data_IF_608191883068
#
_entry.id   IF_608191883068
#
_cell.length_a   1.000
_cell.length_b   1.000
_cell.length_c   1.000
_cell.angle_alpha   90.00
_cell.angle_beta   90.00
_cell.angle_gamma   90.00
#
_symmetry.space_group_name_H-M   'P 1'
#
loop_
_entity.id
_entity.type
_entity.pdbx_description
1 polymer ?
#
# COMPACT_ATOMS: atom_id res chain seq x y z
N UNK A 1 -12.91 18.44 -18.44
CA UNK A 1 -14.38 19.85 -17.23
C UNK A 1 -15.74 19.24 -18.29
N UNK A 2 -16.19 19.00 -16.89
CA UNK A 2 -17.50 18.33 -16.74
C UNK A 2 -18.44 18.95 -17.44
N UNK A 3 -19.56 18.67 -18.34
CA UNK A 3 -20.90 19.00 -19.10
C UNK A 3 -20.59 20.25 -19.58
N UNK A 4 -19.27 20.57 -20.43
CA UNK A 4 -18.67 21.68 -21.06
C UNK A 4 -20.06 21.85 -22.31
N UNK A 5 -20.69 21.21 -22.65
CA UNK A 5 -22.03 21.70 -23.77
C UNK A 5 -23.03 22.32 -23.11
N UNK A 6 -22.86 22.61 -21.67
CA UNK A 6 -23.71 23.43 -21.31
C UNK A 6 -23.60 25.59 -21.23
N UNK A 7 -22.19 25.25 -21.48
CA UNK A 7 -21.35 26.60 -21.64
C UNK A 7 -21.16 26.98 -22.86
N UNK A 8 -21.54 25.90 -24.38
CA UNK A 8 -21.47 26.35 -25.45
C UNK A 8 -22.55 27.37 -25.38
N UNK A 9 -22.42 28.79 -26.53
CA UNK A 9 -23.39 29.25 -27.12
C UNK A 9 -24.24 28.48 -27.73
N UNK A 10 -25.78 28.13 -27.63
CA UNK A 10 -26.33 27.97 -28.30
C UNK A 10 -26.64 28.09 -30.29
N UNK A 11 -25.75 29.41 -30.66
CA UNK A 11 -25.17 30.16 -32.28
C UNK A 11 -23.92 29.20 -32.91
N UNK A 12 -23.22 28.25 -31.65
CA UNK A 12 -21.98 27.41 -32.25
C UNK A 12 -22.68 25.71 -31.93
N UNK A 13 -23.69 25.73 -31.58
CA UNK A 13 -24.56 23.99 -30.76
C UNK A 13 -24.28 23.28 -32.52
N UNK A 14 -24.48 23.65 -33.67
CA UNK A 14 -24.81 23.06 -34.87
C UNK A 14 -23.03 23.08 -35.39
N UNK A 15 -22.32 23.77 -35.32
CA UNK A 15 -20.70 23.91 -35.89
C UNK A 15 -19.94 22.53 -35.84
N UNK A 16 -19.98 21.84 -36.23
CA UNK A 16 -19.33 20.19 -36.18
C UNK A 16 -17.50 20.74 -35.89
N UNK A 17 -17.08 21.67 -36.61
CA UNK A 17 -15.76 22.13 -36.36
C UNK A 17 -15.51 22.43 -34.66
N UNK A 18 -16.26 23.66 -34.28
CA UNK A 18 -16.41 23.74 -32.53
C UNK A 18 -16.57 22.70 -31.76
N UNK A 19 -16.96 22.41 -31.83
CA UNK A 19 -17.68 21.09 -30.89
C UNK A 19 -16.77 20.17 -31.21
N UNK A 20 -15.86 19.62 -32.00
CA UNK A 20 -14.56 18.61 -31.98
C UNK A 20 -13.73 19.37 -31.81
N UNK A 21 -13.08 21.02 -31.75
CA UNK A 21 -11.98 21.64 -31.33
C UNK A 21 -12.37 21.66 -29.07
N UNK A 22 -13.68 21.78 -29.09
CA UNK A 22 -14.15 21.77 -27.29
C UNK A 22 -13.86 20.44 -26.69
N UNK A 23 -14.66 19.35 -27.79
CA UNK A 23 -14.04 17.82 -26.90
C UNK A 23 -12.63 18.02 -27.32
N UNK A 24 -11.74 17.81 -28.00
CA UNK A 24 -10.44 17.79 -27.84
C UNK A 24 -9.57 18.47 -26.82
N UNK A 25 -10.04 19.24 -26.66
CA UNK A 25 -9.70 20.55 -25.25
C UNK A 25 -9.84 19.83 -24.29
N UNK A 26 -11.22 19.73 -24.11
CA UNK A 26 -11.81 18.75 -22.96
C UNK A 26 -11.07 17.36 -22.48
N UNK A 27 -10.84 16.35 -23.64
CA UNK A 27 -10.61 15.15 -23.05
C UNK A 27 -8.64 15.53 -23.08
N UNK A 28 -8.06 17.08 -23.56
CA UNK A 28 -6.53 16.79 -23.31
C UNK A 28 -6.64 17.56 -21.86
N UNK A 29 -7.39 18.35 -21.41
CA UNK A 29 -7.39 19.10 -19.75
C UNK A 29 -7.97 18.23 -18.81
N UNK A 30 -9.02 17.34 -19.19
CA UNK A 30 -9.75 16.98 -18.01
C UNK A 30 -9.05 16.15 -16.91
N UNK A 31 -9.10 16.56 -15.96
CA UNK A 31 -8.02 15.82 -15.06
C UNK A 31 -8.98 14.99 -14.36
N UNK A 32 -9.90 14.69 -14.41
CA UNK A 32 -11.40 14.05 -13.85
C UNK A 32 -10.53 12.65 -13.01
N UNK A 33 -9.85 11.55 -14.48
CA UNK A 33 -9.30 10.77 -14.48
C UNK A 33 -8.33 10.84 -13.45
N UNK A 34 -7.38 11.70 -13.15
CA UNK A 34 -6.31 11.65 -12.51
C UNK A 34 -6.25 12.02 -11.03
N UNK A 35 -7.68 12.69 -10.36
CA UNK A 35 -8.10 13.11 -9.45
C UNK A 35 -9.20 12.00 -9.05
N UNK A 36 -9.38 10.87 -9.65
CA UNK A 36 -10.37 9.62 -8.91
C UNK A 36 -9.24 9.09 -8.61
N UNK A 37 -7.95 8.85 -9.85
CA UNK A 37 -6.94 7.75 -9.42
C UNK A 37 -6.37 8.49 -8.68
N UNK A 38 -5.91 9.40 -8.15
CA UNK A 38 -5.33 10.11 -6.57
C UNK A 38 -6.16 9.87 -5.54
N UNK A 39 -7.55 9.92 -5.25
CA UNK A 39 -8.60 9.91 -4.56
C UNK A 39 -8.46 8.36 -3.93
N UNK A 40 -8.72 7.51 -5.05
CA UNK A 40 -8.67 5.97 -4.75
C UNK A 40 -7.13 5.32 -3.99
N UNK A 41 -5.82 6.02 -4.59
CA UNK A 41 -4.61 5.20 -4.30
C UNK A 41 -3.84 5.93 -3.33
N UNK A 42 -4.40 7.44 -3.24
CA UNK A 42 -3.45 8.06 -2.16
C UNK A 42 -4.91 8.05 -0.98
N UNK A 43 -5.82 8.74 -1.02
CA UNK A 43 -6.80 9.56 -0.15
C UNK A 43 -7.68 8.69 0.39
N UNK A 44 -8.56 7.68 -0.02
CA UNK A 44 -9.71 6.72 0.38
C UNK A 44 -8.49 5.61 0.83
N UNK A 45 -8.48 5.38 2.14
CA UNK A 45 -7.82 4.27 3.18
C UNK A 45 -8.54 3.41 3.41
N UNK A 46 -9.74 3.14 2.24
CA UNK A 46 -9.98 1.44 1.87
C UNK A 46 -8.98 0.71 0.83
N UNK A 47 -8.75 1.70 -0.03
CA UNK A 47 -8.15 1.10 -1.07
C UNK A 47 -7.02 2.20 -1.71
N UNK A 48 -5.93 3.00 -0.89
CA UNK A 48 -4.80 3.24 -0.44
C UNK A 48 -4.04 2.16 -0.87
N UNK A 49 -2.67 2.71 -1.54
CA UNK A 49 -1.28 1.78 -1.30
C UNK A 49 -0.09 2.03 -1.42
N UNK A 50 0.76 1.42 -0.94
CA UNK A 50 2.10 1.86 -1.29
C UNK A 50 2.27 3.44 -0.69
N UNK A 51 2.75 4.46 -1.56
CA UNK A 51 2.55 5.88 -0.96
C UNK A 51 1.48 6.57 0.16
N UNK A 52 0.66 6.30 -0.88
CA UNK A 52 -0.85 6.65 0.14
C UNK A 52 -1.44 6.12 1.33
N UNK A 53 -0.95 4.96 1.65
CA UNK A 53 -0.43 4.64 3.08
C UNK A 53 0.26 5.16 3.68
N UNK A 54 1.73 5.14 3.48
CA UNK A 54 2.63 6.21 3.83
C UNK A 54 2.30 7.25 4.44
N UNK A 55 1.13 8.61 3.21
CA UNK A 55 0.75 9.68 4.10
C UNK A 55 0.02 9.48 5.16
N UNK A 56 -0.75 8.59 5.17
CA UNK A 56 -1.41 8.11 6.36
C UNK A 56 -0.85 7.36 7.70
N UNK A 57 0.37 6.61 7.76
CA UNK A 57 1.21 6.63 8.64
C UNK A 57 1.87 8.00 9.12
N UNK A 58 2.10 9.05 8.80
CA UNK A 58 2.67 10.05 8.97
C UNK A 58 1.72 11.12 9.68
N UNK A 59 0.02 10.59 9.56
CA UNK A 59 -0.74 11.23 10.49
C UNK A 59 -0.78 10.58 11.66
N UNK A 60 -0.45 9.12 11.28
CA UNK A 60 -1.52 8.37 12.82
C UNK A 60 0.17 8.02 13.61
N UNK A 61 1.56 8.37 12.72
CA UNK A 61 2.45 7.90 13.43
C UNK A 61 2.79 6.49 13.95
N UNK A 62 2.65 5.92 13.16
CA UNK A 62 3.03 4.67 13.03
C UNK A 62 4.40 4.49 11.54
N UNK A 63 5.02 2.93 11.92
CA UNK A 63 5.93 2.85 10.47
C UNK A 63 5.74 1.45 10.01
N UNK A 64 5.89 1.46 8.62
CA UNK A 64 5.05 -0.10 7.73
C UNK A 64 6.28 -1.14 7.95
N UNK A 65 7.80 -0.82 8.57
CA UNK A 65 8.53 -1.86 9.27
C UNK A 65 8.37 -2.20 10.77
N UNK A 66 8.22 -3.83 10.71
CA UNK A 66 8.10 -3.90 12.25
C UNK A 66 9.38 -4.82 12.31
N UNK A 67 9.99 -4.85 13.53
CA UNK A 67 10.74 -5.81 14.11
C UNK A 67 10.51 -7.13 14.52
N UNK A 68 10.89 -8.33 13.43
CA UNK A 68 10.77 -8.86 13.80
C UNK A 68 11.85 -10.25 14.37
N UNK A 69 11.98 -10.46 15.25
CA UNK A 69 12.67 -11.62 15.78
C UNK A 69 12.90 -13.23 15.31
N UNK A 70 13.29 -13.14 13.72
CA UNK A 70 13.54 -14.49 12.88
C UNK A 70 14.87 -15.47 13.83
N UNK A 71 14.59 -16.63 14.42
CA UNK A 71 15.43 -17.44 14.58
C UNK A 71 16.19 -17.69 13.45
N UNK A 72 17.87 -17.75 13.70
CA UNK A 72 18.76 -18.35 12.83
C UNK A 72 18.64 -19.36 12.13
N UNK A 73 19.17 -20.04 10.63
CA UNK A 73 19.41 -21.42 10.13
C UNK A 73 19.67 -22.21 10.97
N UNK A 74 18.71 -23.03 12.19
CA UNK A 74 19.34 -23.58 13.22
C UNK A 74 18.87 -25.35 12.84
N UNK A 75 19.62 -26.14 13.29
CA UNK A 75 19.98 -27.21 12.97
C UNK A 75 18.35 -28.22 13.83
N UNK A 76 17.68 -28.90 13.12
CA UNK A 76 16.61 -29.92 13.92
C UNK A 76 15.98 -30.57 13.62
N UNK A 77 14.97 -30.81 13.87
CA UNK A 77 14.25 -31.90 13.26
C UNK A 77 13.74 -31.89 11.61
N UNK A 78 13.77 -33.08 10.91
CA UNK A 78 12.24 -32.69 9.56
C UNK A 78 11.49 -32.28 9.70
N UNK A 79 10.63 -32.89 10.74
CA UNK A 79 9.22 -32.38 11.18
C UNK A 79 9.40 -30.71 11.44
N UNK A 80 9.66 -29.92 11.91
CA UNK A 80 9.94 -28.43 12.31
C UNK A 80 10.59 -27.78 11.02
N UNK A 81 10.87 -28.69 9.93
CA UNK A 81 11.27 -27.37 8.65
C UNK A 81 10.29 -26.75 8.10
N UNK A 82 9.78 -25.71 7.45
CA UNK A 82 8.69 -24.88 6.49
C UNK A 82 9.62 -24.75 5.45
N UNK A 83 9.11 -25.66 4.46
CA UNK A 83 9.44 -25.18 2.80
C UNK A 83 9.33 -24.07 2.53
N UNK A 84 8.27 -23.14 2.85
CA UNK A 84 8.11 -21.71 2.65
C UNK A 84 9.52 -20.99 3.08
N UNK A 85 9.74 -21.53 4.47
CA UNK A 85 10.80 -19.94 4.45
C UNK A 85 12.48 -20.85 4.38
N UNK A 86 13.01 -21.80 3.17
CA UNK A 86 14.21 -22.82 3.08
C UNK A 86 15.43 -22.11 4.15
N UNK A 87 15.34 -20.40 4.37
CA UNK A 87 16.16 -20.33 4.54
C UNK A 87 16.79 -19.60 6.32
N UNK A 88 15.06 -19.85 7.00
CA UNK A 88 15.08 -19.56 8.10
C UNK A 88 14.93 -20.37 9.42
N UNK A 89 14.70 -20.24 10.64
CA UNK A 89 14.19 -21.45 11.16
C UNK A 89 15.10 -22.41 11.12
N UNK A 90 14.35 -23.96 11.79
CA UNK A 90 14.46 -25.02 11.77
C UNK A 90 15.11 -26.09 10.71
N UNK A 91 16.18 -26.44 10.56
CA UNK A 91 16.52 -27.07 9.24
C UNK A 91 16.84 -28.46 9.75
N UNK A 92 16.92 -29.38 8.23
CA UNK A 92 17.15 -30.62 8.10
C UNK A 92 18.92 -30.89 8.63
N UNK A 93 18.91 -32.27 8.94
CA UNK A 93 20.65 -32.97 8.51
C UNK A 93 20.91 -31.67 7.92
N UNK A 94 22.36 -31.47 8.12
CA UNK A 94 22.99 -31.89 6.90
C UNK A 94 23.15 -30.12 6.48
N UNK A 95 22.19 -29.09 6.66
CA UNK A 95 22.17 -28.04 6.14
C UNK A 95 21.97 -26.86 7.07
N UNK A 96 21.67 -27.16 8.63
CA UNK A 96 21.63 -25.53 9.43
C UNK A 96 22.72 -25.79 10.36
N UNK A 97 23.20 -24.95 11.53
CA UNK A 97 24.14 -25.04 12.50
C UNK A 97 23.06 -25.18 13.83
N UNK A 98 24.21 -25.76 15.15
CA UNK A 98 23.52 -25.79 16.28
C UNK A 98 23.45 -24.55 16.78
N UNK A 99 21.95 -24.58 17.66
CA UNK A 99 21.77 -23.31 18.15
C UNK A 99 22.94 -22.92 19.27
N UNK A 100 23.21 -21.78 19.47
CA UNK A 100 24.54 -21.31 20.12
C UNK A 100 24.22 -20.60 21.32
N UNK A 101 22.67 -20.28 21.13
CA UNK A 101 22.13 -19.51 22.97
C UNK A 101 22.31 -18.26 22.45
N UNK A 102 22.17 -17.76 21.26
CA UNK A 102 22.37 -16.47 20.88
C UNK A 102 21.22 -15.66 20.97
N UNK A 103 20.45 -14.30 21.03
CA UNK A 103 19.39 -13.77 21.03
C UNK A 103 18.73 -13.79 19.29
N UNK A 104 17.61 -14.16 19.05
CA UNK A 104 17.63 -13.89 18.17
C UNK A 104 17.98 -12.84 17.02
N UNK A 105 17.96 -13.09 15.74
CA UNK A 105 18.61 -11.82 15.04
C UNK A 105 16.83 -10.92 14.34
N UNK A 106 16.82 -9.63 15.59
CA UNK A 106 16.18 -8.88 15.05
C UNK A 106 16.02 -8.07 13.66
N UNK A 107 15.22 -8.02 12.56
CA UNK A 107 15.19 -8.11 11.15
C UNK A 107 13.79 -6.99 11.35
N UNK A 108 13.98 -5.93 10.58
CA UNK A 108 12.58 -4.20 9.91
C UNK A 108 12.36 -5.60 8.86
N UNK A 109 10.96 -6.17 9.19
CA UNK A 109 10.04 -7.17 7.72
C UNK A 109 9.00 -5.65 7.38
N UNK A 110 8.81 -5.79 5.91
CA UNK A 110 8.04 -4.65 5.20
C UNK A 110 6.78 -5.70 5.91
N UNK A 111 5.55 -4.46 5.70
CA UNK A 111 4.41 -5.32 5.96
C UNK A 111 3.68 -4.83 4.47
N UNK A 112 2.89 -5.72 3.59
CA UNK A 112 2.27 -5.98 2.56
C UNK A 112 0.99 -4.95 2.81
N UNK A 113 0.56 -4.32 1.70
CA UNK A 113 -0.58 -3.48 1.90
C UNK A 113 -1.74 -3.57 3.01
N UNK A 114 -2.41 -4.53 2.70
CA UNK A 114 -3.82 -5.43 3.65
C UNK A 114 -3.22 -5.30 4.42
N UNK A 115 -2.26 -6.00 5.30
CA UNK A 115 -1.53 -6.03 6.68
C UNK A 115 -1.62 -4.70 7.57
N UNK A 116 -1.07 -3.60 6.59
CA UNK A 116 -0.16 -2.73 7.24
C UNK A 116 -1.09 -1.69 7.13
N UNK A 117 -2.10 -1.57 6.28
CA UNK A 117 -3.80 -0.96 6.54
C UNK A 117 -4.47 -1.25 8.00
N UNK A 118 -4.45 -2.32 8.46
CA UNK A 118 -4.90 -2.70 9.48
C UNK A 118 -4.16 -2.65 10.76
N UNK A 119 -2.79 -2.18 10.52
CA UNK A 119 -2.14 -1.61 11.63
C UNK A 119 -1.99 -0.16 11.89
N UNK A 120 -2.66 0.76 10.73
CA UNK A 120 -2.51 2.10 10.42
C UNK A 120 -4.36 2.20 11.34
N UNK A 121 -5.13 1.46 10.75
CA UNK A 121 -5.97 1.87 11.45
C UNK A 121 -6.29 1.42 12.90
N UNK A 122 -5.58 0.20 13.72
CA UNK A 122 -5.42 -0.04 14.80
C UNK A 122 -4.78 1.22 15.60
N UNK A 123 -3.54 1.83 14.86
CA UNK A 123 -3.26 2.86 15.78
C UNK A 123 -3.94 4.39 15.72
N UNK A 124 -4.89 4.27 14.16
CA UNK A 124 -6.32 5.52 14.49
C UNK A 124 -6.75 5.54 15.68
N UNK A 125 -7.32 4.21 15.63
CA UNK A 125 -8.51 3.94 16.66
C UNK A 125 -7.77 4.03 18.33
N UNK A 126 -6.22 3.74 18.16
CA UNK A 126 -5.50 3.60 19.94
C UNK A 126 -4.85 5.26 20.14
N UNK A 127 -4.92 6.27 19.13
CA UNK A 127 -4.98 7.29 19.02
C UNK A 127 -6.36 8.44 19.63
N UNK A 128 -7.31 7.91 18.82
CA UNK A 128 -8.81 8.75 19.13
C UNK A 128 -9.24 7.83 20.66
N UNK A 129 -9.29 6.53 20.73
CA UNK A 129 -9.77 5.86 22.03
C UNK A 129 -8.87 6.63 23.66
N UNK A 130 -9.86 6.74 24.80
CA UNK A 130 -9.37 7.34 25.65
C UNK A 130 -9.56 6.05 27.03
N UNK A 131 -8.58 5.36 26.17
CA UNK A 131 -8.18 3.71 27.46
C UNK A 131 -6.98 3.63 28.23
#
# INVERSE_FOLDING_TARGET
MKDWTDTLLAQYANSATITALLDCLNQGLDPGVDLDSFYDTIWDFATAIGHGLDVWEKIVNVKRGVAAALPPAEFGFAEAYDPANPTEGVQPFNCGVFNDGSPPVVRNVELDDGTYRTLVMTRAMANITDC
#
